data_IF_659665533496
#
_entry.id   IF_659665533496
#
_cell.length_a   1.000
_cell.length_b   1.000
_cell.length_c   1.000
_cell.angle_alpha   90.00
_cell.angle_beta   90.00
_cell.angle_gamma   90.00
#
_symmetry.space_group_name_H-M   'P 1'
#
loop_
_entity.id
_entity.type
_entity.pdbx_description
1 polymer ?
#
# COMPACT_ATOMS: atom_id res chain seq x y z
N UNK A 1 -28.28 24.43 -9.34
CA UNK A 1 -27.00 24.37 -9.78
C UNK A 1 -26.65 23.11 -8.59
N UNK A 2 -26.52 22.16 -8.79
CA UNK A 2 -25.93 21.22 -7.85
C UNK A 2 -24.37 21.44 -7.92
N UNK A 3 -23.78 21.72 -6.55
CA UNK A 3 -22.23 21.65 -5.97
C UNK A 3 -21.89 20.44 -6.29
N UNK A 4 -21.12 19.96 -6.87
CA UNK A 4 -20.35 18.91 -7.45
C UNK A 4 -19.43 19.12 -6.16
N UNK A 5 -19.33 18.16 -5.49
CA UNK A 5 -18.66 17.46 -4.30
C UNK A 5 -16.55 17.40 -4.25
N UNK A 6 -16.34 18.30 -4.29
CA UNK A 6 -15.24 19.10 -3.51
C UNK A 6 -14.33 17.97 -3.15
N UNK A 7 -15.11 16.96 -2.51
CA UNK A 7 -14.42 15.89 -1.71
C UNK A 7 -14.35 14.33 -2.99
N UNK A 8 -15.36 14.78 -4.08
CA UNK A 8 -15.43 13.47 -5.29
C UNK A 8 -14.32 13.85 -6.27
N UNK A 9 -13.79 15.26 -6.50
CA UNK A 9 -12.37 15.70 -7.27
C UNK A 9 -11.17 15.10 -6.57
N UNK A 10 -11.26 15.29 -5.23
CA UNK A 10 -9.92 14.95 -4.29
C UNK A 10 -9.27 14.06 -4.36
N UNK A 11 -10.45 12.71 -3.96
CA UNK A 11 -10.04 11.09 -4.40
C UNK A 11 -9.75 10.92 -5.37
N UNK A 12 -10.35 11.23 -6.58
CA UNK A 12 -10.46 10.70 -7.84
C UNK A 12 -9.08 11.61 -8.27
N UNK A 13 -8.87 12.61 -8.46
CA UNK A 13 -7.27 13.07 -8.29
C UNK A 13 -5.76 12.17 -7.93
N UNK A 14 -6.30 11.96 -6.29
CA UNK A 14 -5.41 10.91 -5.75
C UNK A 14 -5.12 10.17 -6.48
N UNK A 15 -6.18 9.16 -6.98
CA UNK A 15 -5.77 8.07 -7.54
C UNK A 15 -5.60 8.25 -9.28
N UNK A 16 -5.84 9.08 -9.79
CA UNK A 16 -4.93 9.47 -11.15
C UNK A 16 -3.97 9.50 -10.63
N UNK A 17 -2.99 10.47 -9.79
CA UNK A 17 -2.29 10.55 -9.48
C UNK A 17 -0.73 9.38 -9.25
N UNK A 18 -1.16 8.42 -8.20
CA UNK A 18 -0.99 6.74 -7.95
C UNK A 18 -0.73 6.16 -9.30
N UNK A 19 -1.85 6.54 -10.03
CA UNK A 19 -2.10 5.65 -11.51
C UNK A 19 -0.95 6.12 -12.24
N UNK A 20 -0.51 7.30 -12.48
CA UNK A 20 0.23 8.35 -13.32
C UNK A 20 2.10 7.61 -12.89
N UNK A 21 2.13 7.61 -11.16
CA UNK A 21 3.38 7.14 -11.18
C UNK A 21 3.48 5.53 -11.20
N UNK A 22 2.64 4.74 -11.06
CA UNK A 22 2.73 3.03 -11.32
C UNK A 22 3.14 3.00 -13.07
N UNK A 23 2.22 3.63 -13.72
CA UNK A 23 2.32 3.32 -15.18
C UNK A 23 3.98 4.47 -15.09
N UNK A 24 4.45 5.55 -14.94
CA UNK A 24 5.67 5.94 -15.17
C UNK A 24 6.54 4.52 -14.50
N UNK A 25 6.87 3.95 -13.68
CA UNK A 25 7.47 2.94 -12.93
C UNK A 25 7.74 1.57 -13.83
N UNK A 26 6.11 1.71 -14.19
CA UNK A 26 5.98 -0.06 -14.89
C UNK A 26 6.77 0.40 -16.76
N UNK A 27 6.79 1.50 -16.77
CA UNK A 27 7.65 1.83 -18.33
C UNK A 27 9.31 2.09 -18.28
N UNK A 28 9.54 1.87 -16.85
CA UNK A 28 10.82 2.13 -16.17
C UNK A 28 11.72 0.81 -16.33
N UNK A 29 10.55 -0.35 -15.58
CA UNK A 29 11.09 -1.32 -15.89
C UNK A 29 11.31 -2.21 -17.20
N UNK A 30 9.91 -2.06 -17.72
CA UNK A 30 9.90 -2.28 -19.29
C UNK A 30 10.86 -2.03 -20.19
N UNK A 31 11.69 -0.59 -20.24
CA UNK A 31 12.78 -0.19 -21.05
C UNK A 31 14.17 -1.02 -20.34
N UNK A 32 14.53 -1.00 -18.90
CA UNK A 32 15.33 -2.25 -18.57
C UNK A 32 15.44 -3.31 -18.81
N UNK A 33 14.39 -4.02 -19.19
CA UNK A 33 14.20 -5.37 -19.47
C UNK A 33 14.50 -4.98 -21.34
N UNK A 34 14.35 -4.65 -21.69
CA UNK A 34 14.59 -4.11 -23.05
C UNK A 34 15.88 -4.08 -23.55
N UNK A 35 16.57 -3.20 -22.62
CA UNK A 35 18.26 -3.32 -22.64
C UNK A 35 18.84 -4.58 -22.17
N UNK A 36 18.28 -4.65 -21.35
CA UNK A 36 18.89 -6.12 -21.07
C UNK A 36 19.07 -7.31 -21.84
N UNK A 37 18.02 -7.69 -22.49
CA UNK A 37 17.96 -8.65 -23.49
C UNK A 37 18.42 -8.30 -25.01
N UNK A 38 18.29 -7.45 -25.32
CA UNK A 38 19.69 -6.37 -26.54
C UNK A 38 20.66 -6.50 -26.13
N UNK A 39 20.83 -6.57 -24.39
CA UNK A 39 22.46 -6.22 -24.23
C UNK A 39 23.06 -7.69 -24.62
N UNK A 40 22.25 -8.75 -24.24
CA UNK A 40 22.39 -10.18 -24.51
C UNK A 40 22.47 -10.69 -25.45
N UNK A 41 21.94 -10.01 -26.95
CA UNK A 41 21.24 -10.74 -27.80
C UNK A 41 22.46 -10.44 -28.98
N UNK A 42 22.61 -9.20 -28.37
CA UNK A 42 23.80 -8.21 -29.57
C UNK A 42 25.19 -8.80 -28.70
N UNK A 43 25.79 -9.45 -28.06
CA UNK A 43 26.96 -9.51 -26.90
C UNK A 43 27.57 -8.18 -26.59
N UNK A 44 26.65 -7.51 -26.43
CA UNK A 44 27.41 -5.69 -26.24
C UNK A 44 27.36 -5.74 -24.75
N UNK A 45 28.89 -5.89 -24.73
CA UNK A 45 29.57 -6.04 -23.17
C UNK A 45 28.99 -4.54 -22.78
N UNK A 46 29.22 -3.04 -23.38
CA UNK A 46 29.05 -2.16 -22.93
C UNK A 46 27.44 -1.93 -22.75
N UNK A 47 26.59 -2.54 -23.11
CA UNK A 47 25.23 -2.17 -23.03
C UNK A 47 25.01 -3.40 -21.73
N UNK A 48 25.66 -4.94 -21.43
CA UNK A 48 25.45 -5.40 -20.57
C UNK A 48 25.67 -4.87 -19.45
N UNK A 49 27.07 -4.16 -19.19
CA UNK A 49 27.30 -3.15 -18.29
C UNK A 49 26.50 -2.27 -17.52
N UNK A 50 26.00 -1.62 -18.42
CA UNK A 50 24.70 -0.69 -18.25
C UNK A 50 23.68 -1.30 -17.52
N UNK A 51 23.05 -2.31 -18.01
CA UNK A 51 22.22 -3.30 -17.09
C UNK A 51 22.71 -3.42 -15.77
N UNK A 52 23.65 -4.02 -15.76
CA UNK A 52 24.20 -4.70 -14.46
C UNK A 52 23.85 -3.83 -13.67
N UNK A 53 24.65 -2.19 -13.60
CA UNK A 53 24.81 -1.38 -12.61
C UNK A 53 23.22 -1.00 -12.30
N UNK A 54 22.20 -0.66 -13.75
CA UNK A 54 21.46 -0.08 -13.16
C UNK A 54 20.18 -1.20 -12.26
N UNK A 55 20.31 -2.83 -12.56
CA UNK A 55 19.62 -3.48 -11.58
C UNK A 55 20.15 -3.98 -10.61
N UNK A 56 21.38 -3.34 -10.41
CA UNK A 56 22.16 -3.18 -8.56
C UNK A 56 22.17 -1.99 -8.16
N UNK A 57 21.24 -1.15 -8.71
CA UNK A 57 20.71 0.27 -7.90
C UNK A 57 19.43 0.01 -7.63
N UNK A 58 18.65 -0.46 -8.46
CA UNK A 58 17.39 -1.00 -8.15
C UNK A 58 17.27 -2.20 -7.00
N UNK A 59 18.09 -3.03 -6.71
CA UNK A 59 18.25 -3.64 -5.80
C UNK A 59 18.45 -3.20 -4.31
N UNK A 60 19.47 -1.87 -4.65
CA UNK A 60 19.43 -1.17 -3.19
C UNK A 60 18.47 -0.83 -2.71
N UNK A 61 17.54 0.35 -3.65
CA UNK A 61 16.31 1.00 -4.02
C UNK A 61 15.43 -0.29 -3.06
N UNK A 62 15.16 -1.23 -3.92
CA UNK A 62 14.33 -2.05 -3.15
C UNK A 62 14.89 -2.86 -1.69
N UNK A 63 15.73 -2.80 -1.18
CA UNK A 63 16.28 -2.86 0.32
C UNK A 63 16.40 -1.88 0.98
N UNK A 64 16.35 -0.78 0.93
CA UNK A 64 16.38 0.50 1.56
C UNK A 64 14.78 0.75 1.30
N UNK A 65 14.06 0.50 0.75
CA UNK A 65 12.55 0.59 1.05
C UNK A 65 11.95 -0.60 1.94
N UNK A 66 12.11 -2.03 1.57
CA UNK A 66 11.83 -2.93 2.84
C UNK A 66 12.30 -2.38 4.26
N UNK A 67 13.52 -1.90 4.12
CA UNK A 67 14.18 -1.77 5.49
C UNK A 67 13.12 -0.47 6.27
N UNK A 68 13.06 0.34 5.49
CA UNK A 68 11.85 1.77 6.04
C UNK A 68 10.87 1.59 5.98
N UNK A 69 10.01 0.24 5.62
CA UNK A 69 8.77 -0.25 5.40
C UNK A 69 8.40 -0.62 7.09
N UNK A 70 9.98 -2.17 7.24
CA UNK A 70 9.84 -2.29 8.55
C UNK A 70 9.98 -1.54 9.76
N UNK A 71 10.95 -0.38 9.62
CA UNK A 71 10.88 0.42 11.22
C UNK A 71 10.07 1.41 11.28
N UNK A 72 8.97 1.49 10.07
CA UNK A 72 8.05 2.76 9.95
C UNK A 72 6.70 2.18 10.60
N UNK A 73 6.66 0.86 11.14
CA UNK A 73 5.61 -0.14 11.08
C UNK A 73 4.70 0.40 12.26
N UNK A 74 5.44 0.54 13.70
CA UNK A 74 5.01 0.80 14.77
C UNK A 74 3.88 3.34 15.03
N UNK A 75 5.45 3.68 13.76
CA UNK A 75 5.07 4.78 13.61
C UNK A 75 3.80 5.31 12.77
N UNK A 76 3.73 4.27 11.92
CA UNK A 76 2.62 4.29 11.10
C UNK A 76 1.14 3.99 11.57
N UNK A 77 1.02 3.14 12.43
CA UNK A 77 -0.33 2.31 13.72
C UNK A 77 -0.11 3.90 14.07
N UNK A 78 0.54 4.17 15.09
CA UNK A 78 0.41 5.59 15.49
C UNK A 78 -0.33 6.65 14.81
N UNK A 79 -0.22 6.86 13.68
CA UNK A 79 -0.38 8.02 12.65
C UNK A 79 -1.99 7.29 12.47
N UNK A 80 -2.35 6.84 12.04
CA UNK A 80 -3.46 5.89 11.62
C UNK A 80 -4.13 6.06 13.09
N UNK A 81 -4.04 6.05 13.90
CA UNK A 81 -5.12 5.63 15.32
C UNK A 81 -5.50 7.74 15.65
N UNK A 82 -4.11 8.22 15.46
CA UNK A 82 -3.93 10.11 15.54
C UNK A 82 -5.24 10.24 14.80
N UNK A 83 -4.78 9.95 13.58
CA UNK A 83 -5.57 10.66 12.08
C UNK A 83 -7.09 10.16 12.65
N UNK A 84 -7.63 8.77 12.43
CA UNK A 84 -9.07 8.78 12.71
C UNK A 84 -9.42 8.79 13.70
N UNK A 85 -8.68 9.27 14.95
CA UNK A 85 -9.36 10.45 16.57
C UNK A 85 -9.39 11.40 16.21
N UNK A 86 -8.89 12.04 14.96
CA UNK A 86 -9.14 13.29 14.68
C UNK A 86 -10.27 13.50 13.85
N UNK A 87 -10.31 12.76 12.59
CA UNK A 87 -11.82 12.59 11.76
C UNK A 87 -13.30 12.33 12.63
N UNK A 88 -13.11 10.89 12.98
CA UNK A 88 -13.70 10.86 14.10
C UNK A 88 -14.35 12.15 14.98
N UNK A 89 -13.76 12.98 16.01
CA UNK A 89 -14.11 13.83 16.63
C UNK A 89 -14.74 15.38 16.13
N UNK A 90 -13.59 15.81 15.04
CA UNK A 90 -13.80 17.32 13.95
C UNK A 90 -14.44 16.88 13.01
N UNK A 91 -14.05 15.85 12.10
CA UNK A 91 -14.75 15.91 10.23
C UNK A 91 -15.71 15.26 10.10
N UNK A 92 -16.18 14.27 11.41
CA UNK A 92 -17.59 13.40 10.99
C UNK A 92 -18.99 14.71 11.04
N UNK A 93 -19.79 14.14 9.74
CA UNK A 93 -20.48 14.67 9.84
C UNK A 93 -20.25 16.67 9.10
N UNK A 94 -19.18 16.88 8.97
CA UNK A 94 -18.88 17.83 8.80
C UNK A 94 -18.29 17.83 7.06
N UNK A 95 -17.11 16.37 6.74
CA UNK A 95 -16.78 16.36 5.80
C UNK A 95 -17.29 14.72 5.34
N UNK A 96 -17.78 14.42 3.92
CA UNK A 96 -18.74 13.32 3.35
C UNK A 96 -17.96 12.40 3.46
N UNK A 97 -16.50 12.50 3.06
CA UNK A 97 -15.51 11.59 2.97
C UNK A 97 -15.13 10.50 4.54
N UNK A 98 -15.46 11.62 5.23
CA UNK A 98 -14.89 11.02 6.88
C UNK A 98 -16.31 10.29 7.62
N UNK A 99 -17.54 11.19 6.86
CA UNK A 99 -19.18 10.21 7.34
C UNK A 99 -18.52 8.87 6.65
N UNK A 100 -18.48 8.83 4.95
CA UNK A 100 -18.44 7.58 4.54
C UNK A 100 -17.47 7.00 5.09
N UNK A 101 -16.18 6.99 5.32
CA UNK A 101 -15.54 5.84 5.75
C UNK A 101 -15.65 5.26 6.91
N UNK A 102 -16.25 6.75 8.76
CA UNK A 102 -16.39 5.69 9.03
C UNK A 102 -17.68 4.85 9.37
N UNK A 103 -19.00 5.28 8.78
CA UNK A 103 -19.56 4.50 8.27
C UNK A 103 -19.51 3.04 7.90
N UNK A 104 -18.93 3.06 6.77
CA UNK A 104 -18.18 1.56 6.47
C UNK A 104 -17.55 0.61 6.95
N UNK A 105 -16.62 1.84 7.63
CA UNK A 105 -16.01 1.02 8.75
C UNK A 105 -16.71 0.10 9.81
N UNK A 106 -17.47 0.77 10.48
CA UNK A 106 -18.53 0.27 11.61
C UNK A 106 -18.81 -1.12 10.69
N UNK A 107 -19.66 -0.88 9.75
CA UNK A 107 -20.17 -2.04 8.94
C UNK A 107 -19.60 -2.84 8.19
N UNK A 108 -18.72 -3.12 8.10
CA UNK A 108 -17.55 -4.05 7.22
C UNK A 108 -16.55 -4.94 8.67
N UNK A 109 -16.42 -3.48 9.47
CA UNK A 109 -15.80 -5.15 10.83
C UNK A 109 -16.27 -4.85 11.92
N UNK A 110 -17.88 -4.23 12.47
CA UNK A 110 -18.49 -5.05 13.13
C UNK A 110 -17.80 -4.45 14.51
N UNK A 111 -17.62 -3.17 14.74
CA UNK A 111 -16.49 -2.00 15.14
C UNK A 111 -17.80 -0.98 15.49
N UNK A 112 -17.30 -0.23 16.74
CA UNK A 112 -17.67 1.03 16.97
C UNK A 112 -16.53 2.49 17.56
N UNK A 113 -16.03 3.25 17.07
CA UNK A 113 -15.34 4.19 17.63
C UNK A 113 -14.32 3.77 16.71
N UNK A 114 -13.12 4.44 17.41
CA UNK A 114 -11.66 3.77 17.33
C UNK A 114 -10.91 2.85 17.86
N UNK A 115 -10.97 3.46 19.21
CA UNK A 115 -10.47 2.38 20.24
C UNK A 115 -11.32 1.88 21.61
N UNK A 116 -12.66 2.52 21.11
CA UNK A 116 -14.25 2.11 22.05
C UNK A 116 -15.38 2.63 21.07
N UNK A 117 -16.39 2.28 21.80
CA UNK A 117 -17.62 3.22 21.17
C UNK A 117 -17.98 4.35 22.39
N UNK A 118 -16.98 4.60 23.27
CA UNK A 118 -16.81 5.71 24.10
C UNK A 118 -16.15 7.03 23.68
N UNK A 119 -15.47 6.58 22.44
CA UNK A 119 -14.82 7.74 21.97
C UNK A 119 -15.90 8.77 20.86
N UNK A 120 -17.10 8.55 20.72
CA UNK A 120 -18.02 9.05 20.40
C UNK A 120 -18.55 10.19 21.47
N UNK A 121 -18.07 9.90 22.72
CA UNK A 121 -18.46 11.73 23.48
C UNK A 121 -17.55 12.36 23.50
N UNK A 122 -16.39 12.76 22.75
CA UNK A 122 -15.29 13.28 22.35
C UNK A 122 -15.98 14.28 20.53
N UNK A 123 -17.35 13.66 20.42
CA UNK A 123 -17.47 14.53 19.29
C UNK A 123 -18.68 15.45 19.81
N UNK A 124 -18.57 16.63 19.37
CA UNK A 124 -19.43 17.86 20.09
C UNK A 124 -21.05 17.60 19.31
N UNK A 125 -21.27 16.39 18.12
CA UNK A 125 -22.82 16.29 18.21
C UNK A 125 -23.52 15.09 18.51
N UNK A 126 -22.58 14.18 19.15
CA UNK A 126 -23.01 13.10 19.89
C UNK A 126 -22.34 12.95 21.77
N UNK A 127 -21.60 14.07 21.75
CA UNK A 127 -21.16 14.28 23.58
C UNK A 127 -22.37 14.64 24.28
N UNK A 128 -22.62 13.77 25.51
CA UNK A 128 -23.57 14.11 26.76
C UNK A 128 -23.89 15.23 27.24
N UNK A 129 -22.73 15.97 26.88
CA UNK A 129 -22.10 17.28 27.83
C UNK A 129 -22.27 18.62 27.02
N UNK A 130 -22.89 18.32 25.83
CA UNK A 130 -22.73 19.89 25.11
C UNK A 130 -23.16 20.83 25.79
N UNK A 131 -22.91 21.88 26.30
CA UNK A 131 -23.43 23.10 26.82
C UNK A 131 -23.48 24.13 25.70
N UNK A 132 -24.30 23.70 24.60
CA UNK A 132 -24.42 24.69 23.72
C UNK A 132 -25.87 24.05 22.78
N UNK A 133 -26.72 25.34 22.96
CA UNK A 133 -27.91 25.25 22.65
C UNK A 133 -28.22 24.49 21.36
N UNK A 134 -29.24 23.56 21.39
CA UNK A 134 -29.59 22.09 21.03
C UNK A 134 -29.07 21.27 21.15
N UNK A 135 -29.55 20.27 22.07
CA UNK A 135 -29.17 18.70 22.11
C UNK A 135 -29.48 18.26 20.80
N UNK A 136 -28.31 17.80 20.20
CA UNK A 136 -28.31 17.26 18.86
C UNK A 136 -29.29 16.28 19.08
N UNK A 137 -30.04 15.90 18.08
CA UNK A 137 -31.13 14.59 18.04
C UNK A 137 -30.10 13.33 18.56
N UNK A 138 -29.02 13.61 18.07
CA UNK A 138 -27.88 12.24 18.41
C UNK A 138 -27.08 12.27 19.90
N UNK A 139 -27.81 12.63 20.38
CA UNK A 139 -26.77 13.17 21.86
C UNK A 139 -26.70 11.75 22.56
N UNK A 140 -25.97 12.04 23.48
CA UNK A 140 -25.74 10.11 24.06
C UNK A 140 -25.45 9.26 23.13
N UNK A 141 -25.34 9.04 22.24
CA UNK A 141 -25.87 8.29 21.32
C UNK A 141 -24.51 7.86 20.45
N UNK A 142 -24.22 6.55 19.82
CA UNK A 142 -23.71 6.74 19.18
C UNK A 142 -23.93 6.45 17.34
N UNK A 143 -23.58 6.47 16.01
CA UNK A 143 -23.87 6.12 14.70
C UNK A 143 -24.56 4.81 14.31
N UNK A 144 -25.75 4.68 14.04
CA UNK A 144 -26.79 3.35 13.81
C UNK A 144 -25.83 2.78 13.14
N UNK A 145 -24.62 3.37 12.50
CA UNK A 145 -23.61 1.98 11.91
C UNK A 145 -23.14 1.38 12.78
N UNK A 146 -23.17 1.58 14.18
CA UNK A 146 -22.31 0.92 14.86
C UNK A 146 -23.51 -0.48 15.98
N UNK A 147 -24.57 -0.13 15.65
CA UNK A 147 -25.78 -0.86 15.82
C UNK A 147 -24.89 -2.57 14.98
N UNK A 148 -25.80 -3.68 15.97
CA UNK A 148 -25.70 -5.02 15.19
C UNK A 148 -26.91 -5.48 14.79
N UNK A 149 -27.81 -4.05 14.66
CA UNK A 149 -29.13 -4.21 13.66
C UNK A 149 -29.10 -4.71 12.32
N UNK A 150 -28.62 -4.28 11.63
CA UNK A 150 -28.29 -4.27 10.02
C UNK A 150 -27.65 -5.27 9.61
N UNK A 151 -26.80 -6.10 10.78
CA UNK A 151 -25.70 -6.89 9.60
C UNK A 151 -26.52 -8.50 9.22
N UNK A 152 -28.30 -8.85 9.83
CA UNK A 152 -28.84 -10.00 9.56
C UNK A 152 -29.44 -9.65 8.23
N UNK A 153 -30.03 -9.14 7.67
CA UNK A 153 -30.74 -8.66 6.92
C UNK A 153 -29.72 -8.18 5.49
N UNK A 154 -29.23 -7.82 5.40
CA UNK A 154 -28.35 -7.66 3.72
C UNK A 154 -28.11 -9.14 3.22
N UNK A 155 -28.49 -9.88 3.49
CA UNK A 155 -28.51 -11.16 2.94
C UNK A 155 -29.87 -11.70 2.86
N UNK A 156 -30.89 -10.94 2.94
CA UNK A 156 -32.64 -11.26 2.57
C UNK A 156 -33.03 -10.21 1.99
N UNK A 157 -33.19 -10.23 0.87
CA UNK A 157 -34.32 -8.88 -0.03
C UNK A 157 -35.45 -9.39 0.77
N UNK A 158 -36.07 -9.11 1.69
CA UNK A 158 -37.80 -8.99 1.68
C UNK A 158 -38.42 -7.53 1.92
N UNK A 159 -38.55 -6.78 1.77
CA UNK A 159 -39.58 -5.70 2.68
C UNK A 159 -40.03 -5.73 3.97
N UNK A 160 -39.65 -5.60 4.90
CA UNK A 160 -39.95 -5.81 6.31
C UNK A 160 -39.62 -3.93 6.84
N UNK A 161 -40.56 -3.33 7.36
CA UNK A 161 -40.88 -2.08 7.88
C UNK A 161 -40.08 -1.55 8.98
N UNK A 162 -38.42 -1.97 9.24
CA UNK A 162 -37.64 -1.97 10.11
C UNK A 162 -37.21 -0.30 10.16
N UNK A 163 -37.94 0.22 9.44
CA UNK A 163 -37.49 1.93 9.53
C UNK A 163 -37.56 2.84 10.44
N UNK A 164 -38.38 2.12 11.54
CA UNK A 164 -38.89 2.66 13.01
C UNK A 164 -37.99 1.94 13.96
N UNK A 165 -37.81 0.65 13.89
CA UNK A 165 -36.71 -0.07 15.11
C UNK A 165 -34.83 0.25 15.09
N UNK A 166 -34.67 0.94 14.06
CA UNK A 166 -33.09 0.68 13.65
C UNK A 166 -32.58 2.16 14.11
N UNK A 167 -33.18 3.22 14.29
CA UNK A 167 -32.38 4.32 15.17
C UNK A 167 -32.32 4.40 16.28
N UNK A 168 -32.84 3.50 17.32
CA UNK A 168 -33.52 3.76 18.81
C UNK A 168 -31.90 2.95 19.20
N UNK A 169 -31.47 1.72 18.76
CA UNK A 169 -30.34 1.01 19.27
C UNK A 169 -28.44 2.02 19.96
N UNK A 170 -28.80 3.05 18.74
CA UNK A 170 -27.36 3.73 19.41
C UNK A 170 -27.57 4.70 20.19
N UNK A 171 -29.06 4.71 20.94
CA UNK A 171 -29.18 5.79 21.72
C UNK A 171 -29.36 5.52 23.10
N UNK A 172 -28.71 6.41 24.19
CA UNK A 172 -28.25 6.48 25.17
C UNK A 172 -27.35 5.73 25.72
N UNK A 173 -26.43 4.94 24.70
CA UNK A 173 -25.65 4.29 25.01
C UNK A 173 -24.21 4.88 25.21
N UNK A 174 -24.33 6.47 25.41
CA UNK A 174 -22.66 7.06 26.15
C UNK A 174 -22.99 7.36 27.68
N UNK A 175 -21.94 7.42 28.50
CA UNK A 175 -21.88 7.27 30.24
C UNK A 175 -22.55 9.04 29.75
N UNK A 176 -23.82 9.26 30.64
CA UNK A 176 -24.02 10.51 31.25
C UNK A 176 -24.48 10.87 32.73
N UNK A 177 -23.95 11.97 33.50
CA UNK A 177 -24.07 12.13 34.68
C UNK A 177 -25.35 11.40 35.62
N UNK A 178 -26.50 10.95 34.94
CA UNK A 178 -27.75 11.15 35.52
C UNK A 178 -28.54 9.28 34.98
N UNK A 179 -27.19 8.45 34.34
CA UNK A 179 -27.92 7.15 33.75
C UNK A 179 -26.82 6.25 34.57
N UNK A 180 -27.21 5.13 35.27
CA UNK A 180 -26.61 3.95 35.60
C UNK A 180 -26.57 3.11 34.11
N UNK A 181 -25.68 2.74 33.54
CA UNK A 181 -25.22 2.02 31.99
C UNK A 181 -25.36 0.87 32.44
N UNK A 182 -26.34 -0.46 31.98
CA UNK A 182 -25.89 -1.77 31.67
C UNK A 182 -25.47 -2.13 30.70
N UNK A 183 -23.63 -2.65 31.14
CA UNK A 183 -23.18 -3.30 30.07
C UNK A 183 -23.58 -4.23 29.26
N UNK A 184 -23.96 -5.19 29.58
CA UNK A 184 -24.61 -5.88 28.90
C UNK A 184 -26.22 -5.85 27.93
N UNK A 185 -26.75 -4.90 28.40
CA UNK A 185 -27.76 -4.47 27.15
C UNK A 185 -26.95 -3.94 25.93
N UNK A 186 -26.09 -3.22 26.32
CA UNK A 186 -25.45 -2.07 25.75
C UNK A 186 -24.83 -3.41 24.13
N UNK A 187 -23.96 -4.22 24.84
CA UNK A 187 -23.19 -5.14 24.41
C UNK A 187 -24.40 -6.19 23.44
N UNK A 188 -25.06 -6.08 23.29
CA UNK A 188 -26.44 -7.38 22.92
C UNK A 188 -27.08 -6.01 21.73
N UNK A 189 -26.95 -4.72 21.85
CA UNK A 189 -27.61 -3.85 21.28
C UNK A 189 -26.48 -3.61 20.21
N UNK A 190 -25.47 -3.23 20.30
CA UNK A 190 -23.82 -1.97 19.60
C UNK A 190 -22.65 -3.42 19.50
N UNK A 191 -22.21 -3.11 18.36
CA UNK A 191 -20.95 -3.51 18.35
C UNK A 191 -19.60 -2.22 19.87
N UNK A 192 -19.33 -3.10 20.78
CA UNK A 192 -18.34 -2.11 21.79
C UNK A 192 -16.93 -2.30 21.21
N UNK A 193 -16.42 -2.87 20.58
CA UNK A 193 -14.81 -3.08 20.32
C UNK A 193 -14.85 -1.93 19.63
N UNK A 194 -13.78 -1.14 19.76
CA UNK A 194 -13.24 -0.31 18.25
C UNK A 194 -12.78 -0.56 17.40
N UNK A 195 -12.79 -0.08 16.40
CA UNK A 195 -12.48 -0.43 14.82
C UNK A 195 -10.94 -0.63 14.60
N UNK A 196 -10.05 0.82 15.68
CA UNK A 196 -8.70 0.01 15.28
C UNK A 196 -8.21 -1.27 15.27
N UNK A 197 -8.42 -2.08 16.34
CA UNK A 197 -7.90 -2.79 17.31
C UNK A 197 -8.38 -4.42 16.41
N UNK A 198 -9.62 -4.03 15.39
CA UNK A 198 -9.97 -5.06 14.57
C UNK A 198 -9.60 -5.00 13.31
N UNK A 199 -9.40 -4.09 12.82
CA UNK A 199 -8.39 -3.30 11.45
C UNK A 199 -7.01 -3.76 11.60
N UNK A 200 -6.18 -3.52 12.69
CA UNK A 200 -4.73 -3.75 13.28
C UNK A 200 -4.78 -5.12 12.68
N UNK A 201 -4.83 -6.35 12.90
CA UNK A 201 -4.37 -8.09 12.24
C UNK A 201 -4.06 -7.96 10.36
N UNK A 202 -5.36 -6.93 10.03
CA UNK A 202 -5.69 -6.74 8.29
C UNK A 202 -4.40 -6.28 7.93
N UNK A 203 -4.27 -4.80 8.58
CA UNK A 203 -2.86 -4.49 8.28
C UNK A 203 -1.38 -4.94 8.36
N UNK A 204 -1.54 -5.52 9.33
CA UNK A 204 -0.61 -6.27 9.63
C UNK A 204 -0.21 -7.73 8.73
N UNK A 205 -1.37 -8.07 8.24
CA UNK A 205 -1.36 -9.27 7.22
C UNK A 205 -1.05 -8.71 5.92
N UNK A 206 -1.39 -7.08 5.43
CA UNK A 206 -1.20 -6.72 4.25
C UNK A 206 0.28 -6.70 4.00
N UNK A 207 0.65 -5.41 5.61
CA UNK A 207 2.11 -5.46 5.40
C UNK A 207 3.05 -6.80 5.60
N UNK A 208 2.87 -8.10 6.13
CA UNK A 208 3.56 -9.26 5.95
C UNK A 208 3.42 -10.12 4.65
N UNK A 209 2.34 -9.74 3.96
CA UNK A 209 1.88 -10.43 2.61
C UNK A 209 3.11 -9.46 1.51
N UNK A 210 2.92 -8.01 1.98
CA UNK A 210 3.48 -6.96 0.81
C UNK A 210 5.17 -7.12 0.88
N UNK A 211 5.15 -7.81 2.42
CA UNK A 211 7.01 -8.01 2.50
C UNK A 211 7.78 -9.44 2.18
N UNK A 212 6.52 -10.05 1.82
CA UNK A 212 6.91 -11.28 1.13
C UNK A 212 7.33 -11.34 -0.28
N UNK A 213 6.26 -10.60 -0.84
CA UNK A 213 6.29 -10.44 -2.37
C UNK A 213 7.40 -9.41 -2.66
N UNK A 214 8.00 -8.51 -1.71
CA UNK A 214 8.90 -7.47 -1.88
C UNK A 214 10.35 -8.48 -1.83
N UNK A 215 10.23 -9.14 -1.03
CA UNK A 215 11.47 -10.78 -0.90
C UNK A 215 11.89 -11.50 -2.24
N UNK A 216 10.29 -11.59 -2.54
CA UNK A 216 10.89 -12.39 -4.13
C UNK A 216 10.91 -11.45 -5.23
N UNK A 217 10.78 -10.56 -5.50
CA UNK A 217 11.20 -9.76 -6.29
C UNK A 217 12.83 -9.35 -5.98
N UNK A 218 13.36 -9.21 -4.87
CA UNK A 218 14.45 -8.82 -4.70
C UNK A 218 15.41 -10.48 -5.05
N UNK A 219 14.98 -11.74 -4.81
CA UNK A 219 15.71 -12.93 -5.10
C UNK A 219 15.76 -12.57 -6.73
N UNK A 220 14.44 -12.39 -7.20
CA UNK A 220 14.45 -12.43 -8.51
C UNK A 220 15.76 -11.19 -9.62
N UNK A 221 15.61 -10.41 -8.85
CA UNK A 221 16.28 -9.12 -8.95
C UNK A 221 17.74 -9.83 -9.07
N UNK A 222 17.91 -9.96 -7.83
CA UNK A 222 19.68 -10.89 -7.43
C UNK A 222 19.74 -12.29 -8.27
N UNK A 223 19.32 -13.33 -8.51
CA UNK A 223 19.37 -14.09 -9.86
C UNK A 223 19.45 -13.68 -11.02
N UNK A 224 18.88 -12.37 -11.55
CA UNK A 224 18.79 -11.75 -12.67
C UNK A 224 20.50 -11.30 -12.95
N UNK A 225 20.95 -10.34 -11.56
CA UNK A 225 22.42 -9.92 -11.75
C UNK A 225 23.39 -10.99 -12.24
N UNK A 226 23.22 -12.31 -10.95
CA UNK A 226 24.16 -12.95 -11.10
C UNK A 226 24.22 -14.25 -12.41
N UNK A 227 23.38 -13.80 -13.37
CA UNK A 227 23.23 -14.95 -14.43
C UNK A 227 23.52 -13.85 -15.40
N UNK A 228 23.46 -12.64 -15.56
CA UNK A 228 23.75 -11.71 -16.25
C UNK A 228 25.36 -11.19 -16.17
N UNK A 229 25.97 -11.50 -14.94
CA UNK A 229 27.42 -11.71 -14.58
C UNK A 229 27.97 -12.49 -15.27
N UNK A 230 27.41 -14.18 -14.93
CA UNK A 230 28.07 -15.33 -15.54
C UNK A 230 28.64 -15.26 -17.20
N UNK A 231 26.83 -14.45 -18.03
CA UNK A 231 26.89 -14.37 -19.38
C UNK A 231 27.98 -13.19 -19.62
N UNK A 232 28.27 -11.82 -18.71
CA UNK A 232 28.75 -10.79 -19.03
C UNK A 232 30.50 -11.57 -19.08
N UNK A 233 30.88 -12.72 -18.22
CA UNK A 233 31.95 -13.48 -17.86
C UNK A 233 32.43 -14.16 -19.07
N UNK A 234 31.40 -14.92 -19.45
CA UNK A 234 31.68 -16.19 -20.56
C UNK A 234 31.90 -15.21 -21.97
N UNK A 235 31.09 -13.87 -22.33
CA UNK A 235 31.41 -13.31 -23.76
C UNK A 235 32.58 -12.25 -23.57
N UNK A 236 32.84 -12.47 -22.70
CA UNK A 236 34.62 -11.47 -22.02
C UNK A 236 35.60 -12.25 -22.71
N UNK A 237 35.55 -14.43 -21.88
CA UNK A 237 36.60 -14.72 -22.36
C UNK A 237 36.45 -15.24 -23.65
N UNK A 238 35.31 -15.41 -24.75
CA UNK A 238 35.38 -15.50 -26.11
C UNK A 238 35.83 -14.46 -26.56
N UNK A 239 35.35 -13.33 -26.60
CA UNK A 239 36.08 -12.12 -27.16
C UNK A 239 37.21 -12.28 -26.80
N UNK A 240 38.06 -12.73 -25.59
CA UNK A 240 39.58 -12.39 -25.05
C UNK A 240 40.32 -13.80 -26.04
N UNK A 241 39.64 -14.68 -26.12
CA UNK A 241 40.10 -15.89 -27.12
C UNK A 241 40.76 -15.79 -27.65
N UNK A 242 39.29 -14.76 -29.14
CA UNK A 242 39.48 -14.88 -30.45
C UNK A 242 40.38 -13.76 -30.62
N UNK A 243 40.41 -12.31 -29.68
CA UNK A 243 41.61 -11.43 -30.20
C UNK A 243 42.92 -12.24 -30.07
N UNK A 244 43.42 -13.09 -28.96
CA UNK A 244 44.90 -13.88 -29.02
C UNK A 244 44.62 -14.62 -29.84
N UNK A 245 44.13 -15.27 -30.72
CA UNK A 245 43.76 -16.11 -31.87
C UNK A 245 44.00 -15.02 -32.89
N UNK A 246 43.38 -14.06 -32.97
CA UNK A 246 43.81 -13.43 -34.14
C UNK A 246 45.38 -12.41 -34.19
N UNK A 247 45.48 -12.28 -32.86
CA UNK A 247 47.33 -11.20 -32.49
C UNK A 247 48.02 -12.62 -32.76
N UNK A 248 47.71 -13.79 -32.48
CA UNK A 248 48.90 -14.45 -32.83
C UNK A 248 48.95 -15.22 -34.59
N UNK A 249 47.97 -14.68 -35.18
CA UNK A 249 47.58 -14.95 -36.59
C UNK A 249 48.67 -14.74 -37.48
N UNK A 250 48.27 -12.69 -36.70
CA UNK A 250 49.03 -11.88 -37.13
C UNK A 250 50.23 -12.17 -37.05
N UNK A 251 50.87 -12.17 -35.96
CA UNK A 251 52.85 -12.47 -35.73
C UNK A 251 52.49 -13.56 -36.45
N UNK A 252 52.49 -14.69 -36.74
CA UNK A 252 52.44 -15.95 -38.07
C UNK A 252 53.06 -15.50 -39.33
N UNK A 253 51.93 -14.76 -39.63
CA UNK A 253 51.79 -14.42 -41.28
C UNK A 253 52.56 -12.80 -41.23
N UNK A 254 53.05 -12.24 -40.20
CA UNK A 254 54.28 -11.03 -40.47
C UNK A 254 55.46 -11.83 -40.83
N UNK A 255 56.06 -12.80 -39.81
CA UNK A 255 57.04 -13.56 -40.11
C UNK A 255 57.46 -14.50 -41.01
N UNK A 256 56.20 -15.06 -41.73
CA UNK A 256 56.39 -15.60 -42.90
C UNK A 256 56.66 -15.10 -44.14
N UNK A 257 56.34 -13.60 -44.20
CA UNK A 257 56.88 -12.79 -45.25
C UNK A 257 58.18 -11.62 -45.66
N UNK A 258 58.55 -11.93 -43.59
CA UNK A 258 59.92 -11.55 -43.74
C UNK A 258 60.83 -12.55 -44.29
N UNK A 259 60.75 -13.82 -44.16
CA UNK A 259 61.27 -15.57 -44.51
C UNK A 259 60.89 -15.13 -45.70
N UNK A 260 60.14 -15.20 -46.45
CA UNK A 260 60.05 -15.05 -48.05
C UNK A 260 60.94 -14.18 -48.59
N UNK A 261 60.71 -12.33 -48.36
CA UNK A 261 61.61 -11.70 -48.51
C UNK A 261 63.29 -11.69 -48.32
N UNK A 262 63.70 -12.48 -47.52
CA UNK A 262 65.09 -13.48 -47.10
C UNK A 262 65.67 -13.91 -48.12
N UNK A 263 64.61 -15.02 -48.66
CA UNK A 263 64.59 -15.81 -49.35
C UNK A 263 64.80 -15.53 -51.23
N UNK A 264 64.63 -14.18 -51.28
CA UNK A 264 64.68 -13.17 -52.88
C UNK A 264 65.92 -12.41 -52.83
N UNK A 265 66.69 -12.42 -51.83
CA UNK A 265 67.73 -11.46 -52.08
C UNK A 265 69.03 -12.51 -51.79
#
# INVERSE_FOLDING_TARGET
MPKINTADSTSLNLFNFIGIILCIFGLLFFLLCIISCLGINRENLKLLRISLIAQFITLIIFLTFAIIILIWGETIRNRISKTMMIGLKIHYHIDKAWTAFFDKLHMSYFCCGVYSFNDWNDNPNYACTSSNVLQSLDACSVPFTCCKIQQKEVKSSKYIDTKSLSYTCGTNTLPSNNTTIDMNEIEERININGCFDEILPIIQQLIITASIFMLLICIIIFITILLTCLLTFEIRLTISNVRRHCRKKRHTDQNDYIEKEEETF
#
